data_IF_529894942371
#
_entry.id   IF_529894942371
#
_cell.length_a   1.000
_cell.length_b   1.000
_cell.length_c   1.000
_cell.angle_alpha   90.00
_cell.angle_beta   90.00
_cell.angle_gamma   90.00
#
_symmetry.space_group_name_H-M   'P 1'
#
loop_
_entity.id
_entity.type
_entity.pdbx_description
1 polymer ?
#
# COMPACT_ATOMS: atom_id res chain seq x y z
N UNK A 1 8.90 8.16 -8.11
CA UNK A 1 8.43 8.40 -6.74
C UNK A 1 7.09 8.45 -7.15
N UNK A 2 6.07 7.56 -6.22
CA UNK A 2 4.60 8.02 -5.91
C UNK A 2 4.28 8.43 -4.83
N UNK A 3 3.45 9.17 -5.12
CA UNK A 3 2.43 9.91 -4.15
C UNK A 3 1.35 9.36 -3.99
N UNK A 4 0.82 8.74 -2.83
CA UNK A 4 -0.90 8.33 -2.33
C UNK A 4 -0.99 8.54 -1.01
N UNK A 5 -2.28 8.92 -0.81
CA UNK A 5 -2.93 8.96 0.34
C UNK A 5 -3.62 7.64 1.05
N UNK A 6 -3.86 6.84 1.92
CA UNK A 6 -4.20 5.67 2.57
C UNK A 6 -5.51 6.78 3.28
N UNK A 7 -6.94 6.10 2.98
CA UNK A 7 -7.81 6.24 3.48
C UNK A 7 -9.05 5.04 4.19
N UNK A 8 -9.31 5.31 4.97
CA UNK A 8 -10.36 4.08 5.94
C UNK A 8 -11.82 4.31 5.83
N UNK A 9 -12.50 3.74 4.77
CA UNK A 9 -13.90 3.60 4.76
C UNK A 9 -14.90 3.79 6.39
N UNK A 10 -15.51 4.59 6.55
CA UNK A 10 -16.01 4.97 7.56
C UNK A 10 -16.59 4.16 8.27
N UNK A 11 -17.20 3.20 7.35
CA UNK A 11 -17.65 1.52 8.07
C UNK A 11 -17.30 0.87 8.72
N UNK A 12 -15.89 0.94 8.58
CA UNK A 12 -14.52 -0.07 9.29
C UNK A 12 -14.28 0.86 10.58
N UNK A 13 -14.64 2.12 10.95
CA UNK A 13 -13.95 2.56 12.20
C UNK A 13 -14.21 1.85 13.26
N UNK A 14 -15.36 1.41 13.53
CA UNK A 14 -15.71 0.63 14.42
C UNK A 14 -15.15 -0.88 14.38
N UNK A 15 -14.62 -1.54 13.33
CA UNK A 15 -14.57 -3.00 12.92
C UNK A 15 -12.43 -2.94 13.17
N UNK A 16 -12.35 -2.26 13.29
CA UNK A 16 -10.29 -2.31 13.57
C UNK A 16 -9.94 -1.38 14.85
N UNK A 17 -9.34 -1.43 15.13
CA UNK A 17 -7.81 -1.40 16.18
C UNK A 17 -7.15 -0.11 15.81
N UNK A 18 -7.09 0.74 16.70
CA UNK A 18 -5.99 1.68 16.51
C UNK A 18 -4.45 0.99 15.92
N UNK A 19 -4.34 0.64 17.11
CA UNK A 19 -3.16 -0.67 16.79
C UNK A 19 -2.66 -1.29 16.21
N UNK A 20 -4.02 -2.01 15.20
CA UNK A 20 -3.66 -2.33 14.18
C UNK A 20 -2.68 -2.30 12.96
N UNK A 21 -1.58 -3.10 12.54
CA UNK A 21 -1.25 -3.25 11.35
C UNK A 21 -1.84 -2.35 10.03
N UNK A 22 -0.66 -1.66 9.47
CA UNK A 22 -1.33 -1.11 7.97
C UNK A 22 -0.27 -1.21 6.87
N UNK A 23 -0.16 -2.24 6.32
CA UNK A 23 1.20 -2.69 5.47
C UNK A 23 0.77 -2.23 3.83
N UNK A 24 1.62 -1.28 3.52
CA UNK A 24 1.49 -0.59 2.01
C UNK A 24 2.21 -1.40 1.23
N UNK A 25 2.39 -2.02 0.31
CA UNK A 25 2.96 -2.35 -0.75
C UNK A 25 3.10 -1.83 -1.84
N UNK A 26 3.78 -1.88 -3.36
CA UNK A 26 4.01 -1.70 -4.19
C UNK A 26 4.21 -3.13 -5.03
N UNK A 27 3.53 -3.46 -6.17
CA UNK A 27 4.53 -4.38 -6.92
C UNK A 27 4.16 -3.98 -8.61
N UNK A 28 4.60 -4.66 -9.35
CA UNK A 28 4.36 -4.67 -10.98
C UNK A 28 3.22 -4.69 -11.41
N UNK A 29 2.38 -3.77 -11.78
CA UNK A 29 1.00 -4.28 -12.11
C UNK A 29 0.85 -5.77 -13.13
N UNK A 30 0.03 -6.22 -12.62
CA UNK A 30 -0.07 -7.62 -13.10
C UNK A 30 1.03 -9.11 -13.02
N UNK A 31 2.18 -8.74 -12.31
CA UNK A 31 2.64 -9.46 -11.74
C UNK A 31 2.44 -9.90 -10.42
N UNK A 32 2.51 -11.16 -9.88
CA UNK A 32 2.65 -11.78 -8.51
C UNK A 32 4.21 -12.35 -7.95
N UNK A 33 4.99 -11.97 -9.25
CA UNK A 33 5.92 -13.27 -8.73
C UNK A 33 6.96 -12.29 -8.20
N UNK A 34 7.24 -12.91 -7.11
CA UNK A 34 8.82 -12.50 -5.76
C UNK A 34 8.23 -11.39 -5.05
N UNK A 35 9.02 -11.00 -4.37
CA UNK A 35 8.75 -9.85 -3.33
C UNK A 35 8.05 -8.84 -4.01
N UNK A 36 7.50 -7.91 -3.04
CA UNK A 36 6.97 -6.43 -3.40
C UNK A 36 7.99 -5.58 -3.79
N UNK A 37 8.07 -4.59 -4.67
CA UNK A 37 9.04 -3.95 -4.86
C UNK A 37 9.63 -3.02 -3.42
N UNK A 38 8.14 -2.53 -2.84
CA UNK A 38 8.85 -1.47 -1.82
C UNK A 38 7.53 -2.28 -0.86
N UNK A 39 7.93 -2.35 0.41
CA UNK A 39 7.03 -1.92 1.42
C UNK A 39 6.97 -1.28 2.48
N UNK A 40 5.90 -0.71 3.32
CA UNK A 40 5.97 0.44 4.29
C UNK A 40 4.93 0.02 5.65
N UNK A 41 5.25 0.24 6.28
CA UNK A 41 4.14 -0.25 7.46
C UNK A 41 3.91 0.98 8.28
N UNK A 42 2.40 0.85 9.12
CA UNK A 42 1.93 2.09 9.58
C UNK A 42 0.73 1.89 10.82
N UNK A 43 0.39 2.09 11.24
CA UNK A 43 -0.86 1.78 12.14
C UNK A 43 -2.23 2.46 11.66
N UNK A 44 -3.24 1.92 12.03
CA UNK A 44 -4.57 2.52 11.48
C UNK A 44 -4.75 3.74 12.38
N UNK A 45 -4.76 3.82 13.28
CA UNK A 45 -4.53 5.76 14.30
C UNK A 45 -3.60 6.46 13.10
N UNK A 46 -3.01 6.24 12.32
CA UNK A 46 -2.26 7.37 11.26
C UNK A 46 -3.00 7.26 10.12
N UNK A 47 -4.05 6.65 10.10
CA UNK A 47 -4.94 6.85 8.90
C UNK A 47 -5.90 8.40 9.21
N UNK A 48 -5.92 9.18 8.24
CA UNK A 48 -5.23 8.95 6.67
C UNK A 48 -4.25 9.65 6.65
N UNK A 49 -3.21 9.00 5.82
CA UNK A 49 -1.99 9.47 5.65
C UNK A 49 -1.56 9.22 4.05
N UNK A 50 -0.76 10.66 4.02
CA UNK A 50 -0.26 10.70 2.50
C UNK A 50 1.16 10.14 2.78
N UNK A 51 2.06 9.57 1.78
CA UNK A 51 3.34 8.84 1.71
C UNK A 51 3.86 9.21 0.41
N UNK A 52 4.97 9.04 0.37
CA UNK A 52 5.72 9.29 -1.12
C UNK A 52 6.66 7.58 -1.63
N UNK A 53 6.47 6.81 -1.71
CA UNK A 53 7.24 5.56 -2.50
C UNK A 53 8.08 5.85 -3.22
N UNK A 54 9.32 5.32 -3.25
CA UNK A 54 10.57 6.03 -4.15
C UNK A 54 11.62 4.40 -4.05
N UNK A 55 12.55 4.90 -4.92
CA UNK A 55 13.85 3.75 -4.81
C UNK A 55 14.11 3.50 -3.61
N UNK A 56 14.52 4.12 -2.52
CA UNK A 56 14.66 3.97 -1.08
C UNK A 56 13.89 3.07 -0.50
N UNK A 57 13.04 2.88 -1.29
CA UNK A 57 12.07 1.85 -0.35
C UNK A 57 12.06 0.51 -1.08
N UNK A 58 13.29 0.31 -1.66
CA UNK A 58 13.36 -0.87 -2.57
C UNK A 58 13.64 -2.03 -1.47
N UNK A 59 12.80 -3.33 -1.72
CA UNK A 59 13.09 -4.31 -0.84
C UNK A 59 14.52 -5.19 -0.74
N UNK A 60 14.51 -4.82 -2.39
CA UNK A 60 16.07 -5.90 -3.25
C UNK A 60 16.69 -5.22 -3.99
N UNK A 61 18.15 -5.22 -3.69
CA UNK A 61 18.83 -4.37 -4.32
C UNK A 61 18.13 -4.52 -5.92
N UNK A 62 18.63 -3.37 -6.58
CA UNK A 62 18.47 -3.28 -8.12
C UNK A 62 17.10 -3.42 -8.56
N UNK A 63 15.95 -3.81 -7.69
CA UNK A 63 14.21 -4.01 -7.62
C UNK A 63 13.98 -3.02 -7.55
N UNK A 64 13.86 -1.65 -8.32
CA UNK A 64 13.55 -0.32 -8.17
C UNK A 64 12.04 -0.48 -8.56
N UNK A 65 11.19 0.69 -8.16
CA UNK A 65 9.92 0.98 -8.41
C UNK A 65 10.17 1.94 -9.76
N UNK A 66 11.18 2.95 -9.92
CA UNK A 66 11.41 3.48 -11.27
C UNK A 66 11.95 2.49 -12.51
N UNK A 67 12.04 1.09 -12.27
CA UNK A 67 12.43 0.54 -13.48
C UNK A 67 11.08 -0.32 -14.10
N UNK A 68 9.96 0.10 -13.47
CA UNK A 68 8.34 -0.05 -14.10
C UNK A 68 7.71 0.82 -14.28
N UNK A 69 6.49 0.67 -15.48
CA UNK A 69 6.17 2.38 -16.08
C UNK A 69 4.98 1.93 -15.25
N UNK A 70 4.42 0.29 -14.94
CA UNK A 70 2.72 0.38 -14.25
C UNK A 70 3.37 -0.20 -12.88
N UNK A 71 2.68 0.37 -11.71
CA UNK A 71 2.58 -0.14 -10.63
C UNK A 71 1.21 -0.19 -9.39
N UNK A 72 1.14 -1.72 -8.84
CA UNK A 72 -0.11 -2.12 -8.43
C UNK A 72 0.14 -1.65 -7.14
N UNK A 73 -0.43 -0.45 -5.97
CA UNK A 73 -0.33 -0.23 -5.17
C UNK A 73 -1.70 -1.07 -3.60
N UNK A 74 -1.31 -1.49 -3.20
CA UNK A 74 -1.80 -2.07 -1.48
C UNK A 74 -2.03 -1.53 -1.05
N UNK A 75 -2.85 -1.40 0.04
CA UNK A 75 -2.75 -1.13 1.33
C UNK A 75 -4.06 -2.42 1.90
N UNK A 76 -3.17 -2.67 3.18
CA UNK A 76 -3.93 -3.52 3.84
C UNK A 76 -3.94 -3.72 5.72
N UNK A 77 -5.00 -3.63 5.99
CA UNK A 77 -5.27 -3.74 7.38
C UNK A 77 -4.66 -5.11 7.62
N UNK A 78 -3.99 -5.28 8.67
CA UNK A 78 -3.48 -7.04 9.07
C UNK A 78 -4.78 -7.35 10.75
N UNK A 79 -5.11 -8.22 10.19
CA UNK A 79 -6.02 -8.78 11.85
C UNK A 79 -4.96 -9.31 12.49
N UNK A 80 -3.94 -9.84 11.99
CA UNK A 80 -2.92 -10.91 12.77
C UNK A 80 -1.74 -10.34 12.80
N UNK A 81 -1.36 -9.07 12.32
CA UNK A 81 -0.21 -8.63 11.98
C UNK A 81 0.62 -9.11 11.30
N UNK A 82 0.22 -10.25 10.12
CA UNK A 82 1.47 -10.94 9.03
C UNK A 82 1.10 -10.12 8.23
N UNK A 83 2.12 -9.88 7.46
CA UNK A 83 2.06 -8.52 6.24
C UNK A 83 1.77 -9.60 4.80
N UNK A 84 1.35 -10.73 5.19
CA UNK A 84 0.96 -11.63 4.16
C UNK A 84 -0.90 -11.21 4.15
N UNK A 85 -1.49 -10.84 3.13
CA UNK A 85 -2.72 -10.70 3.19
C UNK A 85 -3.48 -11.70 3.71
N UNK A 86 -4.62 -12.19 4.98
CA UNK A 86 -5.35 -12.92 5.39
C UNK A 86 -7.25 -13.29 5.20
N UNK A 87 -7.77 -13.97 5.00
CA UNK A 87 -8.97 -13.73 5.27
C UNK A 87 -9.66 -12.99 6.71
N UNK A 88 -10.60 -11.99 6.34
CA UNK A 88 -10.79 -11.13 6.96
C UNK A 88 -9.96 -9.62 7.44
N UNK A 89 -8.97 -9.50 6.50
CA UNK A 89 -8.22 -8.22 6.64
C UNK A 89 -8.98 -6.98 5.10
N UNK A 90 -8.76 -6.14 6.06
CA UNK A 90 -9.23 -5.09 5.01
C UNK A 90 -8.31 -4.47 3.86
N UNK A 91 -8.87 -4.34 2.55
CA UNK A 91 -7.56 -3.68 2.01
C UNK A 91 -8.05 -2.58 0.67
N UNK A 92 -7.35 -1.95 0.37
CA UNK A 92 -7.70 -0.99 -0.91
C UNK A 92 -6.45 -1.26 -2.07
N UNK A 93 -6.68 -0.91 -2.92
CA UNK A 93 -5.96 -0.94 -4.26
C UNK A 93 -6.18 0.13 -5.19
N UNK A 94 -4.46 0.21 -5.73
CA UNK A 94 -5.34 1.38 -7.03
C UNK A 94 -3.78 0.91 -7.72
N UNK A 95 -3.84 1.89 -9.15
CA UNK A 95 -2.89 1.17 -10.20
C UNK A 95 -1.83 2.86 -10.43
N UNK A 96 -0.57 2.81 -10.35
CA UNK A 96 -0.16 3.98 -10.57
C UNK A 96 1.22 3.80 -12.15
N UNK A 97 0.59 5.19 -13.00
CA UNK A 97 1.16 4.92 -14.10
C UNK A 97 2.37 5.76 -14.15
N UNK A 98 3.27 5.18 -14.85
CA UNK A 98 4.35 6.39 -15.12
C UNK A 98 4.14 8.09 -15.84
N UNK A 99 3.05 7.78 -16.61
CA UNK A 99 2.23 9.09 -17.10
C UNK A 99 1.25 9.85 -15.94
N UNK A 100 1.01 9.32 -14.79
CA UNK A 100 0.69 10.16 -13.45
C UNK A 100 1.41 10.80 -13.15
N UNK A 101 3.08 10.61 -13.13
CA UNK A 101 4.14 11.89 -12.51
C UNK A 101 3.44 11.84 -10.96
N UNK A 102 3.50 13.02 -10.71
CA UNK A 102 3.51 13.64 -9.19
C UNK A 102 2.33 13.52 -8.79
N UNK A 103 1.15 13.07 -9.50
CA UNK A 103 -0.52 13.08 -9.17
C UNK A 103 -0.44 11.85 -7.77
N UNK A 104 -1.15 12.60 -7.11
CA UNK A 104 -1.46 12.12 -5.67
C UNK A 104 -2.52 11.05 -5.87
N UNK A 105 -2.45 10.17 -5.60
CA UNK A 105 -3.34 8.88 -5.90
C UNK A 105 -4.35 8.43 -4.18
N UNK A 106 -5.33 8.15 -4.17
CA UNK A 106 -5.60 7.83 -3.37
C UNK A 106 -6.14 5.97 -3.27
N UNK A 107 -6.11 5.63 -1.87
CA UNK A 107 -6.27 4.17 -1.43
C UNK A 107 -7.06 4.33 -0.44
N UNK A 108 -7.98 3.80 -1.07
CA UNK A 108 -9.51 3.36 0.40
C UNK A 108 -9.41 2.21 0.46
N UNK A 109 -9.13 2.48 1.81
CA UNK A 109 -9.37 0.46 2.87
C UNK A 109 -10.89 0.82 2.87
N UNK A 110 -11.49 -0.80 2.32
CA UNK A 110 -12.60 -1.36 2.59
C UNK A 110 -12.66 -2.53 2.79
N UNK A 111 -13.94 -3.30 3.55
CA UNK A 111 -14.26 -4.93 3.55
C UNK A 111 -14.65 -5.24 2.37
#
# INVERSE_FOLDING_TARGET
>A
RVLFRSTLDSKLHNQVSPEESVFVYAEPAGSHDGPPLAVRRFQVRDLPLSMTLSDKDAMVHGRNISNYAHIALTAHISRTGNPIPQNGDFEGKTTWNRSDGRKLLTIKIKS
#
